data_IF_664652043590
#
_entry.id   IF_664652043590
#
_cell.length_a   1.000
_cell.length_b   1.000
_cell.length_c   1.000
_cell.angle_alpha   90.00
_cell.angle_beta   90.00
_cell.angle_gamma   90.00
#
_symmetry.space_group_name_H-M   'P 1'
#
loop_
_entity.id
_entity.type
_entity.pdbx_description
1 polymer ?
#
# COMPACT_ATOMS: atom_id res chain seq x y z
N UNK A 1 15.20 19.74 3.92
CA UNK A 1 14.32 18.74 3.71
C UNK A 1 13.26 19.19 3.26
N UNK A 2 12.86 17.99 2.52
CA UNK A 2 11.63 18.30 1.66
C UNK A 2 9.91 19.00 2.48
N UNK A 3 9.31 20.09 1.95
CA UNK A 3 8.36 20.17 2.08
C UNK A 3 7.23 19.29 2.47
N UNK A 4 6.52 18.98 3.55
CA UNK A 4 5.79 17.52 3.50
C UNK A 4 4.44 18.98 3.55
N UNK A 5 3.38 18.29 2.46
CA UNK A 5 2.16 18.99 2.45
C UNK A 5 1.10 17.81 2.34
N UNK A 6 0.04 17.65 3.02
CA UNK A 6 -1.79 17.08 2.31
C UNK A 6 -2.59 17.83 1.37
N UNK A 7 -2.75 17.17 0.89
CA UNK A 7 -3.59 17.29 -0.91
C UNK A 7 -4.92 16.72 0.00
N UNK A 8 -5.53 17.47 -0.60
CA UNK A 8 -7.03 16.85 -0.72
C UNK A 8 -7.88 16.40 -2.14
N UNK A 9 -7.31 17.11 -3.27
CA UNK A 9 -7.89 16.87 -4.68
C UNK A 9 -6.16 16.07 -5.34
N UNK A 10 -6.66 15.60 -6.39
CA UNK A 10 -5.22 15.03 -6.79
C UNK A 10 -4.26 15.68 -7.39
N UNK A 11 -2.88 15.67 -7.34
CA UNK A 11 -2.14 16.42 -7.60
C UNK A 11 -2.05 16.84 -9.18
N UNK A 12 -1.18 17.89 -9.53
CA UNK A 12 -1.01 18.66 -10.63
C UNK A 12 -0.03 17.57 -11.63
N UNK A 13 -0.04 17.35 -13.18
CA UNK A 13 0.25 16.46 -14.27
C UNK A 13 1.38 16.31 -13.36
N UNK A 14 2.66 17.37 -13.33
CA UNK A 14 4.04 17.00 -13.00
C UNK A 14 4.41 15.85 -12.04
N UNK A 15 3.08 16.38 -10.91
CA UNK A 15 3.81 15.42 -9.81
C UNK A 15 2.98 14.05 -9.72
N UNK A 16 1.29 14.37 -9.90
CA UNK A 16 0.59 12.90 -10.49
C UNK A 16 1.88 11.71 -11.12
N UNK A 17 2.41 11.75 -12.38
CA UNK A 17 3.52 11.23 -13.11
C UNK A 17 4.78 10.82 -12.21
N UNK A 18 4.88 12.33 -11.34
CA UNK A 18 6.31 11.39 -10.63
C UNK A 18 5.63 10.33 -9.47
N UNK A 19 4.47 10.65 -8.73
CA UNK A 19 3.62 9.47 -7.81
C UNK A 19 4.12 8.56 -8.44
N UNK A 20 3.30 8.54 -9.61
CA UNK A 20 2.80 6.74 -10.67
C UNK A 20 4.08 6.15 -10.68
N UNK A 21 5.31 7.19 -11.26
CA UNK A 21 6.49 6.56 -11.42
C UNK A 21 7.24 5.95 -10.23
N UNK A 22 7.16 6.54 -9.11
CA UNK A 22 7.25 6.28 -7.80
C UNK A 22 6.64 4.88 -7.35
N UNK A 23 5.40 4.55 -7.50
CA UNK A 23 4.62 3.38 -7.38
C UNK A 23 5.08 1.57 -8.50
N UNK A 24 5.19 2.19 -9.28
CA UNK A 24 5.94 1.45 -10.08
C UNK A 24 7.18 1.00 -9.79
N UNK A 25 8.28 1.68 -9.46
CA UNK A 25 9.92 2.15 -8.82
C UNK A 25 9.40 0.90 -7.84
N UNK A 26 8.41 0.96 -6.52
CA UNK A 26 8.33 0.53 -5.31
C UNK A 26 7.50 -1.04 -5.43
N UNK A 27 6.90 -1.03 -6.62
CA UNK A 27 5.92 -2.37 -7.00
C UNK A 27 6.04 -3.38 -5.88
N UNK A 28 7.33 -3.87 -6.04
CA UNK A 28 7.52 -5.38 -5.11
C UNK A 28 7.23 -4.94 -3.57
N UNK A 29 7.38 -3.64 -3.02
CA UNK A 29 7.70 -3.39 -1.86
C UNK A 29 6.17 -2.46 -1.73
N UNK A 30 5.02 -2.50 -2.08
CA UNK A 30 4.48 -1.71 -2.10
C UNK A 30 2.88 -2.61 -2.38
N UNK A 31 3.20 -4.18 -2.85
CA UNK A 31 2.30 -4.84 -3.39
C UNK A 31 2.30 -6.02 -2.63
N UNK A 32 0.82 -6.23 -2.07
CA UNK A 32 0.84 -7.62 -0.85
C UNK A 32 1.20 -9.14 -1.81
N UNK A 33 1.40 -9.03 -3.35
CA UNK A 33 1.95 -9.89 -3.45
C UNK A 33 3.26 -10.12 -3.03
N UNK A 34 4.19 -8.89 -3.07
CA UNK A 34 5.31 -8.96 -3.30
C UNK A 34 6.44 -9.83 -4.59
N UNK A 35 5.40 -9.96 -5.65
CA UNK A 35 5.85 -10.09 -6.97
C UNK A 35 7.65 -10.24 -7.36
N UNK A 36 8.11 -10.32 -7.43
CA UNK A 36 10.21 -10.34 -8.29
C UNK A 36 9.71 -10.37 -9.76
N UNK A 37 10.55 -9.21 -10.29
CA UNK A 37 10.28 -9.08 -12.17
C UNK A 37 10.89 -10.32 -12.63
N UNK A 38 11.28 -11.38 -11.90
CA UNK A 38 11.29 -13.15 -12.75
C UNK A 38 10.29 -13.48 -13.04
N UNK A 39 9.19 -13.11 -12.25
CA UNK A 39 7.65 -13.97 -12.29
C UNK A 39 6.78 -13.35 -13.74
N UNK A 40 6.59 -14.07 -14.73
CA UNK A 40 6.01 -13.79 -15.69
C UNK A 40 4.67 -12.46 -15.52
N UNK A 41 4.23 -13.16 -14.46
CA UNK A 41 3.06 -11.77 -14.04
C UNK A 41 3.31 -10.78 -13.51
N UNK A 42 4.21 -10.01 -13.74
CA UNK A 42 5.51 -9.23 -12.69
C UNK A 42 5.15 -7.46 -13.00
N UNK A 43 4.71 -7.42 -14.66
CA UNK A 43 4.19 -6.49 -15.39
C UNK A 43 2.67 -5.89 -15.29
N UNK A 44 2.19 -7.06 -14.98
CA UNK A 44 0.45 -7.31 -15.04
C UNK A 44 -0.32 -6.74 -14.04
N UNK A 45 0.79 -7.21 -12.74
CA UNK A 45 0.22 -6.64 -11.35
C UNK A 45 1.06 -5.22 -11.44
N UNK A 46 1.88 -5.23 -11.73
CA UNK A 46 2.48 -3.93 -11.33
C UNK A 46 1.32 -2.33 -12.32
N UNK A 47 0.97 -2.78 -13.51
CA UNK A 47 -0.22 -2.41 -14.23
C UNK A 47 -1.22 -2.32 -13.13
N UNK A 48 -1.99 -3.33 -12.52
CA UNK A 48 -2.31 -3.31 -11.61
C UNK A 48 -2.57 -2.61 -10.47
N UNK A 49 -1.58 -2.82 -9.84
CA UNK A 49 -1.17 -1.49 -8.53
C UNK A 49 -1.24 -0.17 -8.78
N UNK A 50 -0.42 0.57 -10.11
CA UNK A 50 -0.58 1.10 -10.85
C UNK A 50 -2.17 2.13 -10.82
N UNK A 51 -3.16 1.06 -11.70
CA UNK A 51 -4.26 1.69 -11.65
C UNK A 51 -5.13 1.49 -10.95
N UNK A 52 -4.94 0.75 -9.40
CA UNK A 52 -5.55 1.11 -8.36
C UNK A 52 -5.41 2.02 -7.76
N UNK A 53 -3.96 2.33 -7.54
CA UNK A 53 -3.05 3.94 -6.87
C UNK A 53 -3.99 4.92 -7.77
N UNK A 54 -3.77 4.99 -9.01
CA UNK A 54 -4.74 5.94 -9.86
C UNK A 54 -5.87 5.94 -9.14
N UNK A 55 -6.97 4.89 -9.38
CA UNK A 55 -8.43 4.94 -8.34
C UNK A 55 -8.51 5.66 -7.54
N UNK A 56 -7.33 5.01 -6.38
CA UNK A 56 -7.39 6.40 -4.84
C UNK A 56 -7.28 7.73 -5.36
N UNK A 57 -6.36 7.98 -6.12
CA UNK A 57 -5.94 9.65 -6.25
C UNK A 57 -7.26 9.74 -6.97
N UNK A 58 -8.25 9.62 -8.02
CA UNK A 58 -9.53 10.07 -8.44
C UNK A 58 -10.12 10.18 -7.73
N UNK A 59 -10.30 9.57 -6.22
CA UNK A 59 -11.39 9.49 -5.45
C UNK A 59 -11.08 11.14 -4.14
N UNK A 60 -10.10 11.45 -4.15
CA UNK A 60 -9.32 12.31 -3.40
C UNK A 60 -10.33 13.78 -3.61
N UNK A 61 -11.01 13.84 -2.16
CA UNK A 61 -11.78 14.88 -2.47
C UNK A 61 -13.36 14.27 -3.27
N UNK A 62 -13.96 13.66 -2.98
CA UNK A 62 -15.01 12.88 -3.57
C UNK A 62 -15.34 12.35 -2.33
N UNK A 63 -16.72 12.00 -2.24
CA UNK A 63 -17.50 11.33 -1.30
C UNK A 63 -17.44 9.66 -1.17
N UNK A 64 -17.58 9.03 -1.90
CA UNK A 64 -17.67 7.74 -2.40
C UNK A 64 -16.75 6.76 -1.90
N UNK A 65 -15.41 7.44 -0.98
CA UNK A 65 -14.31 6.81 -0.30
C UNK A 65 -13.58 7.69 0.25
N UNK A 66 -13.66 8.30 1.38
CA UNK A 66 -12.35 9.39 2.21
C UNK A 66 -11.02 8.68 1.86
N UNK A 67 -10.45 9.44 1.41
CA UNK A 67 -8.84 9.12 0.80
C UNK A 67 -8.04 10.47 1.04
N UNK A 68 -7.17 10.55 1.53
CA UNK A 68 -6.12 11.75 2.08
C UNK A 68 -4.34 10.82 1.28
N UNK A 69 -4.38 12.28 1.07
CA UNK A 69 -2.96 12.26 0.40
C UNK A 69 -1.69 13.02 0.84
N UNK A 70 -0.95 12.39 1.59
CA UNK A 70 0.49 13.49 2.12
C UNK A 70 2.02 13.34 0.72
N UNK A 71 2.37 14.11 0.50
CA UNK A 71 3.23 14.60 -0.17
C UNK A 71 4.32 14.88 0.26
N UNK A 72 5.90 14.72 -0.71
CA UNK A 72 7.02 15.45 0.29
C UNK A 72 7.31 15.70 -0.79
N UNK A 73 7.91 17.24 -0.76
CA UNK A 73 8.50 17.45 -2.39
C UNK A 73 9.60 18.34 -1.63
N UNK A 74 10.38 18.22 -2.93
CA UNK A 74 11.61 19.13 -2.63
C UNK A 74 11.49 19.97 -4.26
N UNK A 75 11.13 21.25 -3.46
CA UNK A 75 10.84 22.20 -5.07
C UNK A 75 9.56 21.24 -6.03
N UNK A 76 9.85 21.52 -7.09
CA UNK A 76 9.05 20.41 -7.66
C UNK A 76 9.32 18.87 -7.88
N UNK A 77 9.99 18.41 -7.53
CA UNK A 77 10.49 17.34 -7.25
C UNK A 77 9.87 16.54 -6.16
N UNK A 78 9.13 15.28 -6.84
CA UNK A 78 8.79 14.11 -5.50
C UNK A 78 9.96 13.41 -4.58
N UNK A 79 9.59 13.81 -3.67
CA UNK A 79 10.87 12.85 -2.57
C UNK A 79 9.72 11.90 -2.15
N UNK A 80 8.51 11.70 -1.34
CA UNK A 80 7.83 10.70 -1.27
C UNK A 80 6.47 10.77 -1.15
N UNK A 81 5.34 9.76 -0.94
CA UNK A 81 4.15 10.05 -0.66
C UNK A 81 3.97 9.11 0.48
N UNK A 82 2.26 9.48 1.25
CA UNK A 82 1.71 8.64 2.36
C UNK A 82 0.24 8.87 1.16
N UNK A 83 -0.77 7.59 0.57
CA UNK A 83 -1.45 7.65 0.30
C UNK A 83 -2.94 6.72 1.35
N UNK A 84 -3.67 7.11 2.26
CA UNK A 84 -3.83 7.24 3.79
C UNK A 84 -5.43 6.88 3.24
N UNK A 85 -6.19 6.29 4.35
CA UNK A 85 -7.79 6.32 4.08
C UNK A 85 -8.28 5.99 5.88
N UNK A 86 -8.65 7.48 6.14
CA UNK A 86 -9.47 8.10 7.43
C UNK A 86 -10.47 6.33 7.70
N UNK A 87 -10.78 6.39 8.56
CA UNK A 87 -11.43 5.07 8.94
C UNK A 87 -13.51 5.68 9.89
N UNK A 88 -14.06 5.55 8.87
CA UNK A 88 -15.55 6.03 8.93
C UNK A 88 -16.09 5.36 10.36
N UNK A 89 -16.54 5.90 11.28
CA UNK A 89 -16.60 6.29 12.63
C UNK A 89 -15.40 6.24 13.70
N UNK A 90 -14.15 6.01 13.04
CA UNK A 90 -13.62 6.16 14.31
C UNK A 90 -12.38 6.93 13.48
N UNK A 91 -12.91 9.15 14.21
CA UNK A 91 -12.24 10.24 13.50
C UNK A 91 -10.36 10.26 13.86
N UNK A 92 -10.00 9.33 15.18
CA UNK A 92 -8.92 9.91 15.05
C UNK A 92 -7.87 8.60 14.39
N UNK A 93 -8.22 7.57 13.90
CA UNK A 93 -7.95 6.64 13.01
C UNK A 93 -7.87 6.50 11.85
N UNK A 94 -6.62 6.10 11.40
CA UNK A 94 -6.69 6.20 9.98
C UNK A 94 -5.71 4.90 9.47
N UNK A 95 -5.76 4.15 8.12
CA UNK A 95 -5.02 3.06 7.43
C UNK A 95 -4.05 3.84 6.21
N UNK A 96 -2.37 3.49 6.35
CA UNK A 96 -1.78 4.01 5.30
C UNK A 96 -2.40 2.70 4.59
N UNK A 97 -2.71 3.40 3.24
CA UNK A 97 -3.14 2.10 2.10
C UNK A 97 -1.39 1.79 1.41
N UNK A 98 -0.73 3.29 0.94
CA UNK A 98 0.18 3.30 0.21
C UNK A 98 1.60 4.12 0.74
N UNK A 99 2.79 4.01 0.96
CA UNK A 99 3.67 4.65 1.30
C UNK A 99 4.68 4.36 0.56
N UNK A 100 5.31 5.39 0.07
CA UNK A 100 6.93 5.57 -0.28
C UNK A 100 7.76 6.82 -0.61
N UNK A 101 9.02 6.22 -0.01
CA UNK A 101 10.10 7.09 -0.22
C UNK A 101 11.25 7.21 -1.74
N UNK A 102 11.82 7.90 -2.18
CA UNK A 102 12.40 7.60 -3.23
C UNK A 102 13.57 7.07 -2.93
N UNK A 103 14.37 6.09 -3.31
CA UNK A 103 15.61 5.25 -2.72
C UNK A 103 16.36 6.17 -2.55
N UNK A 104 17.12 7.11 -3.01
CA UNK A 104 18.06 8.10 -3.04
C UNK A 104 17.82 8.78 -1.80
N UNK A 105 16.85 9.03 -1.11
CA UNK A 105 16.35 9.90 -0.41
C UNK A 105 15.56 9.46 1.03
N UNK A 106 15.85 7.88 1.05
CA UNK A 106 15.51 7.26 2.25
C UNK A 106 17.14 7.40 3.54
N UNK A 107 16.63 6.86 4.51
CA UNK A 107 17.23 7.41 5.88
C UNK A 107 17.08 8.57 5.77
N UNK A 108 16.97 9.81 5.43
CA UNK A 108 17.05 11.00 5.62
C UNK A 108 15.64 11.89 6.48
N UNK A 109 15.22 10.56 7.24
CA UNK A 109 13.60 11.42 7.92
C UNK A 109 12.41 11.77 6.89
N UNK A 110 12.42 11.40 5.99
CA UNK A 110 11.13 11.98 5.29
C UNK A 110 10.16 11.03 5.56
N UNK A 111 10.29 9.95 5.49
CA UNK A 111 8.96 8.65 5.68
C UNK A 111 8.70 9.29 7.30
N UNK A 112 9.48 9.75 8.36
CA UNK A 112 8.84 10.46 9.56
C UNK A 112 8.21 11.47 9.77
N UNK A 113 8.38 12.73 8.82
CA UNK A 113 8.22 13.58 8.24
C UNK A 113 6.89 13.53 8.33
N UNK A 114 6.40 12.90 6.74
CA UNK A 114 5.04 12.27 6.50
C UNK A 114 4.51 11.88 7.40
N UNK A 115 4.36 11.09 8.40
CA UNK A 115 3.93 10.04 9.49
C UNK A 115 3.38 10.95 10.26
N UNK A 116 4.19 12.21 10.75
CA UNK A 116 4.10 12.82 11.66
C UNK A 116 2.93 13.68 10.89
N UNK A 117 3.17 14.20 9.62
CA UNK A 117 2.09 14.99 9.34
C UNK A 117 0.38 14.38 9.29
N UNK A 118 0.36 13.06 9.03
CA UNK A 118 -0.42 12.45 9.69
C UNK A 118 -1.14 12.26 10.43
N UNK A 119 -0.41 11.88 11.68
CA UNK A 119 -0.49 11.78 12.89
C UNK A 119 -1.20 13.09 13.54
N UNK A 120 -0.84 14.44 13.53
CA UNK A 120 -1.74 15.52 13.91
C UNK A 120 -2.95 15.47 13.29
N UNK A 121 -3.48 14.66 12.64
CA UNK A 121 -5.34 14.46 12.27
C UNK A 121 -5.37 13.11 12.52
N UNK A 122 -4.54 12.02 12.46
CA UNK A 122 -5.40 11.00 12.95
C UNK A 122 -3.80 9.93 14.13
N UNK A 123 -4.42 10.45 15.43
CA UNK A 123 -3.74 9.75 16.63
C UNK A 123 -3.28 8.43 16.13
N UNK A 124 -3.88 7.51 16.05
CA UNK A 124 -3.69 5.76 15.17
C UNK A 124 -3.51 6.34 13.92
N UNK A 125 -2.66 5.60 13.79
CA UNK A 125 -2.97 4.86 11.87
C UNK A 125 -2.19 3.38 12.27
N UNK A 126 -2.51 2.80 11.04
CA UNK A 126 -2.77 1.35 10.89
C UNK A 126 -1.97 1.15 9.75
N UNK A 127 -0.81 0.25 9.45
CA UNK A 127 -0.66 -0.09 8.21
C UNK A 127 0.18 -1.43 8.32
N UNK A 128 -0.35 -2.33 7.18
CA UNK A 128 0.28 -3.59 7.18
C UNK A 128 1.25 -3.55 5.90
N UNK A 129 2.79 -4.81 6.34
CA UNK A 129 3.54 -4.63 5.33
C UNK A 129 4.23 -5.91 5.25
N UNK A 130 5.05 -5.74 4.62
CA UNK A 130 6.07 -7.12 4.14
C UNK A 130 6.78 -7.36 5.80
N UNK A 131 6.90 -8.35 6.25
CA UNK A 131 7.49 -9.15 7.29
C UNK A 131 9.04 -8.17 7.90
N UNK A 132 9.79 -8.38 6.26
CA UNK A 132 11.17 -7.24 6.15
C UNK A 132 11.18 -5.63 6.85
N UNK A 133 9.98 -5.34 6.83
CA UNK A 133 10.01 -4.06 6.93
C UNK A 133 9.37 -3.72 8.26
N UNK A 134 9.13 -4.22 9.38
CA UNK A 134 8.47 -4.01 10.05
C UNK A 134 9.64 -3.37 11.23
N UNK A 135 10.62 -3.77 10.93
CA UNK A 135 11.66 -3.00 12.14
C UNK A 135 11.93 -1.02 11.39
N UNK A 136 12.06 -1.12 10.51
CA UNK A 136 11.58 0.38 9.68
C UNK A 136 10.43 0.87 10.63
N UNK A 137 9.04 0.20 10.16
CA UNK A 137 8.05 0.91 10.65
C UNK A 137 8.14 0.84 12.71
N UNK A 138 8.58 -0.30 13.52
CA UNK A 138 8.83 -0.31 14.72
C UNK A 138 10.08 1.26 15.05
N UNK A 139 10.93 1.57 14.62
CA UNK A 139 11.46 2.82 14.48
C UNK A 139 10.98 3.98 14.44
N UNK A 140 9.59 3.94 14.04
CA UNK A 140 8.64 5.17 13.22
C UNK A 140 7.43 4.73 14.55
N UNK A 141 7.60 4.65 15.49
CA UNK A 141 6.97 4.02 16.81
C UNK A 141 5.46 3.25 16.19
N UNK A 142 5.37 2.38 15.29
CA UNK A 142 4.67 1.38 15.37
C UNK A 142 5.20 -0.16 15.74
N UNK A 143 3.92 -0.44 16.53
CA UNK A 143 3.87 -2.16 17.13
C UNK A 143 3.32 -3.02 16.51
N UNK A 144 4.01 -4.32 16.67
CA UNK A 144 2.85 -5.31 15.97
C UNK A 144 1.67 -5.43 16.30
N UNK A 145 0.38 -5.87 15.49
CA UNK A 145 -1.05 -5.92 15.97
C UNK A 145 -1.73 -6.94 15.81
N UNK A 146 -1.33 -7.83 14.69
CA UNK A 146 -1.86 -8.67 14.33
C UNK A 146 -1.31 -8.92 12.86
N UNK A 147 -2.11 -9.54 11.69
CA UNK A 147 -1.49 -9.69 10.16
C UNK A 147 -2.93 -9.52 9.37
N UNK A 148 -2.80 -8.98 8.29
CA UNK A 148 -3.64 -8.75 7.49
C UNK A 148 -2.94 -9.78 5.66
N UNK A 149 -3.86 -11.03 5.92
CA UNK A 149 -3.55 -11.85 4.38
C UNK A 149 -1.62 -12.36 4.64
N UNK A 150 -0.55 -11.51 3.69
CA UNK A 150 0.74 -11.68 3.50
C UNK A 150 1.70 -10.40 4.44
N UNK A 151 0.64 -10.08 4.50
CA UNK A 151 0.65 -8.52 5.77
C UNK A 151 1.49 -8.55 7.22
N UNK A 152 1.69 -8.36 8.01
CA UNK A 152 2.32 -7.60 9.58
C UNK A 152 1.35 -6.77 9.50
N UNK A 153 0.12 -6.68 10.38
CA UNK A 153 -0.49 -5.29 10.53
C UNK A 153 -0.13 -4.82 12.05
N UNK A 154 -0.14 -3.38 11.54
CA UNK A 154 0.94 -2.58 12.84
C UNK A 154 -0.14 -1.35 13.33
N UNK A 155 0.68 -0.88 14.00
CA UNK A 155 -0.31 0.46 14.96
C UNK A 155 0.35 1.51 15.49
N UNK A 156 -0.21 2.58 15.59
CA UNK A 156 0.52 3.43 16.35
C UNK A 156 0.14 3.24 17.80
N UNK A 157 0.77 3.66 19.26
CA UNK A 157 0.17 3.56 20.51
C UNK A 157 -0.98 4.40 20.67
N UNK A 158 -2.14 3.94 20.01
CA UNK A 158 -3.41 5.01 20.22
C UNK A 158 -4.69 3.46 20.38
N UNK A 159 -5.86 3.39 21.44
CA UNK A 159 -6.87 2.63 21.48
C UNK A 159 -7.49 2.24 20.50
N UNK A 160 -7.58 0.41 20.03
CA UNK A 160 -8.11 0.43 18.60
C UNK A 160 -9.53 0.57 18.68
N UNK A 161 -10.60 0.74 18.26
CA UNK A 161 -11.61 0.50 17.38
C UNK A 161 -12.47 -0.53 16.93
N UNK A 162 -13.55 -0.57 17.09
CA UNK A 162 -14.02 -2.11 16.25
C UNK A 162 -14.42 -1.26 14.62
N UNK A 163 -14.19 -0.14 14.10
CA UNK A 163 -14.92 0.40 12.56
C UNK A 163 -14.14 -0.67 11.61
N UNK A 164 -15.06 -0.78 10.42
CA UNK A 164 -14.62 -1.46 9.56
C UNK A 164 -14.13 -0.04 8.63
N UNK A 165 -12.29 -0.60 7.72
CA UNK A 165 -11.65 0.32 6.93
C UNK A 165 -12.75 -0.36 5.47
N UNK A 166 -12.74 0.85 4.63
CA UNK A 166 -13.21 0.99 3.68
C UNK A 166 -12.03 1.36 2.72
N UNK A 167 -11.73 -0.18 1.53
CA UNK A 167 -10.80 0.13 0.92
C UNK A 167 -11.67 -0.28 -0.85
N UNK A 168 -11.11 -0.30 -1.72
CA UNK A 168 -11.43 -0.03 -3.45
C UNK A 168 -11.83 -1.72 -3.51
N UNK A 169 -12.54 -2.11 -3.99
CA UNK A 169 -12.68 -3.34 -4.69
C UNK A 169 -11.50 -2.91 -5.81
N UNK A 170 -10.22 -3.99 -5.84
CA UNK A 170 -9.34 -4.49 -6.52
C UNK A 170 -9.82 -5.54 -7.99
N UNK A 171 -10.97 -6.47 -7.94
CA UNK A 171 -11.14 -7.43 -8.52
C UNK A 171 -11.75 -6.61 -10.10
N UNK A 172 -12.33 -5.87 -10.27
CA UNK A 172 -12.84 -4.91 -11.11
C UNK A 172 -11.61 -4.74 -12.59
N UNK A 173 -10.70 -4.28 -11.73
CA UNK A 173 -9.06 -4.08 -12.06
C UNK A 173 -8.89 -5.07 -13.29
N UNK A 174 -8.76 -6.29 -12.70
CA UNK A 174 -8.70 -7.27 -13.42
C UNK A 174 -9.55 -7.93 -14.79
N UNK A 175 -10.62 -7.11 -14.92
CA UNK A 175 -11.76 -7.37 -16.08
C UNK A 175 -11.41 -6.22 -17.22
N UNK A 176 -10.90 -5.12 -16.72
CA UNK A 176 -10.31 -4.30 -17.69
C UNK A 176 -9.73 -4.68 -19.30
N UNK A 177 -10.13 -3.78 -20.69
CA UNK A 177 -9.68 -4.13 -21.51
C UNK A 177 -8.03 -3.78 -21.07
N UNK A 178 -7.41 -3.19 -20.52
CA UNK A 178 -5.92 -2.89 -20.41
C UNK A 178 -5.21 -4.73 -19.98
N UNK A 179 -6.19 -4.77 -18.93
CA UNK A 179 -5.11 -6.13 -18.25
C UNK A 179 -5.32 -6.97 -18.95
N UNK A 180 -6.34 -7.47 -20.02
CA UNK A 180 -7.14 -8.68 -20.70
C UNK A 180 -5.73 -8.54 -22.12
N UNK A 181 -5.19 -7.47 -22.56
CA UNK A 181 -4.54 -6.95 -23.25
C UNK A 181 -3.18 -7.58 -22.75
N UNK A 182 -2.96 -7.00 -21.78
CA UNK A 182 -0.94 -7.27 -21.16
C UNK A 182 -1.48 -8.72 -20.88
N UNK A 183 -2.56 -9.80 -20.50
CA UNK A 183 -2.34 -10.84 -20.17
C UNK A 183 -2.40 -11.31 -21.32
N UNK A 184 -3.10 -11.01 -22.97
CA UNK A 184 -3.27 -11.60 -24.06
C UNK A 184 -1.51 -11.97 -24.16
N UNK A 185 -0.90 -11.01 -24.13
CA UNK A 185 0.30 -10.42 -24.66
C UNK A 185 1.71 -11.34 -23.50
N UNK A 186 1.15 -11.52 -22.34
CA UNK A 186 2.18 -12.52 -21.75
C UNK A 186 1.64 -13.88 -21.98
N UNK A 187 0.68 -14.52 -22.30
CA UNK A 187 0.22 -16.11 -22.90
C UNK A 187 0.76 -15.63 -24.07
N UNK A 188 1.00 -14.95 -25.13
CA UNK A 188 1.52 -15.08 -26.04
C UNK A 188 3.16 -15.26 -26.30
N UNK A 189 3.89 -14.18 -25.05
CA UNK A 189 5.36 -14.31 -24.99
C UNK A 189 5.79 -15.45 -24.42
N UNK A 190 5.12 -16.04 -23.49
CA UNK A 190 5.38 -16.75 -22.70
C UNK A 190 5.23 -18.50 -22.50
N UNK A 191 3.98 -18.38 -23.22
CA UNK A 191 2.73 -19.30 -23.28
C UNK A 191 1.99 -20.03 -21.92
N UNK A 192 0.86 -20.95 -22.33
CA UNK A 192 0.25 -21.07 -21.38
C UNK A 192 0.51 -21.80 -20.09
N UNK A 193 2.05 -22.82 -20.38
CA UNK A 193 2.05 -23.46 -19.35
C UNK A 193 3.04 -22.96 -18.33
N UNK A 194 3.89 -21.75 -18.58
CA UNK A 194 4.46 -20.89 -17.90
C UNK A 194 4.02 -19.85 -17.54
N UNK A 195 2.39 -19.36 -17.82
CA UNK A 195 1.53 -18.49 -17.08
C UNK A 195 0.84 -19.17 -15.94
N UNK A 196 0.69 -20.55 -16.16
CA UNK A 196 -0.18 -21.46 -15.01
C UNK A 196 1.08 -21.90 -13.92
N UNK A 197 2.42 -21.53 -14.35
CA UNK A 197 3.05 -22.20 -13.55
C UNK A 197 3.51 -20.98 -12.71
N UNK A 198 3.59 -19.76 -13.26
CA UNK A 198 3.61 -18.58 -12.66
C UNK A 198 2.10 -17.76 -11.54
N UNK A 199 1.06 -18.25 -12.10
CA UNK A 199 -0.23 -18.31 -11.23
C UNK A 199 0.16 -19.41 -10.07
N UNK A 200 0.58 -20.41 -10.08
CA UNK A 200 1.01 -21.47 -8.52
C UNK A 200 1.85 -20.85 -8.28
N UNK A 201 2.88 -20.02 -8.48
CA UNK A 201 4.09 -19.85 -7.71
C UNK A 201 3.62 -18.73 -7.28
N UNK A 202 2.30 -17.69 -7.84
CA UNK A 202 2.23 -17.13 -6.79
C UNK A 202 1.16 -17.26 -5.53
N UNK A 203 0.11 -18.08 -5.83
CA UNK A 203 -0.43 -17.90 -5.03
C UNK A 203 0.39 -18.99 -3.93
N UNK A 204 1.07 -20.14 -4.07
CA UNK A 204 1.93 -20.52 -2.97
C UNK A 204 2.76 -19.42 -1.86
N UNK A 205 3.21 -18.46 -3.12
CA UNK A 205 3.97 -17.40 -2.71
C UNK A 205 3.34 -16.42 -1.46
N UNK A 206 1.74 -16.55 -2.17
CA UNK A 206 0.59 -15.38 -0.63
C UNK A 206 0.27 -16.98 0.37
N UNK A 207 0.34 -17.92 0.18
CA UNK A 207 -0.04 -18.36 1.32
C UNK A 207 1.03 -18.71 2.56
N UNK A 208 2.24 -18.60 1.59
CA UNK A 208 3.94 -18.67 2.91
C UNK A 208 3.78 -17.26 3.58
N UNK A 209 3.58 -16.35 2.57
CA UNK A 209 3.79 -14.62 3.13
C UNK A 209 2.45 -14.81 4.40
N UNK A 210 1.49 -14.99 4.15
CA UNK A 210 0.08 -15.22 4.76
C UNK A 210 0.41 -16.40 6.19
N UNK A 211 1.34 -17.39 6.20
CA UNK A 211 1.26 -18.61 7.73
C UNK A 211 2.59 -17.20 8.37
N UNK A 212 3.51 -16.85 7.18
CA UNK A 212 4.73 -15.85 8.06
C UNK A 212 4.14 -14.77 8.64
N UNK A 213 3.44 -13.96 8.40
CA UNK A 213 2.82 -12.92 8.69
C UNK A 213 2.52 -13.73 9.98
N UNK A 214 1.24 -14.52 10.08
CA UNK A 214 0.25 -14.66 11.48
C UNK A 214 1.20 -15.44 12.32
N UNK A 215 2.21 -16.08 11.85
CA UNK A 215 3.34 -16.52 12.70
C UNK A 215 4.23 -15.70 13.65
N UNK A 216 4.93 -14.94 12.75
CA UNK A 216 5.68 -13.47 12.96
C UNK A 216 4.53 -12.18 13.92
N UNK A 217 3.33 -11.87 13.88
CA UNK A 217 2.37 -11.51 15.05
C UNK A 217 1.87 -12.22 16.13
N UNK A 218 1.88 -13.49 15.79
CA UNK A 218 1.20 -14.32 17.26
C UNK A 218 2.62 -14.15 17.82
N UNK A 219 3.84 -14.12 17.67
CA UNK A 219 5.01 -14.68 18.32
C UNK A 219 5.33 -12.96 19.65
N UNK A 220 4.80 -11.81 18.50
CA UNK A 220 5.12 -10.42 19.17
C UNK A 220 3.52 -9.36 19.90
N UNK A 221 2.54 -10.22 19.80
CA UNK A 221 1.44 -9.35 20.60
C UNK A 221 0.34 -10.62 21.03
N UNK A 222 0.12 -10.07 22.47
CA UNK A 222 -0.68 -11.15 23.18
C UNK A 222 -2.19 -10.84 22.54
N UNK A 223 -2.73 -9.49 22.36
CA UNK A 223 -3.76 -8.37 22.33
C UNK A 223 -3.91 -9.18 20.29
N UNK A 224 -4.07 -9.56 19.71
CA UNK A 224 -4.67 -9.72 18.51
C UNK A 224 -5.69 -8.95 17.57
N UNK A 225 -5.35 -8.02 16.77
CA UNK A 225 -6.30 -7.14 16.50
C UNK A 225 -6.57 -7.40 15.03
N UNK A 226 -7.98 -7.04 14.68
CA UNK A 226 -8.43 -7.78 13.43
C UNK A 226 -8.95 -6.36 12.90
N UNK A 227 -8.48 -6.07 12.06
CA UNK A 227 -9.93 -4.46 11.44
C UNK A 227 -10.78 -5.43 10.14
N UNK A 228 -12.00 -5.42 10.52
CA UNK A 228 -12.41 -5.55 9.37
C UNK A 228 -12.77 -4.79 8.26
N UNK A 229 -12.61 -5.58 6.76
CA UNK A 229 -12.96 -4.89 5.46
C UNK A 229 -14.16 -4.52 4.74
N UNK A 230 -14.53 -3.74 4.32
CA UNK A 230 -15.68 -3.11 3.52
C UNK A 230 -14.78 -2.39 1.91
N UNK A 231 -15.29 -3.69 1.64
CA UNK A 231 -15.29 -3.42 -0.14
C UNK A 231 -15.81 -2.48 -0.88
N UNK A 232 -15.86 -1.18 -1.79
CA UNK A 232 -15.96 -0.28 -2.32
C UNK A 232 -16.32 -0.29 -3.68
#
# INVERSE_FOLDING_TARGET
MPVVTLHQTAPAEPLHSQLMQLVVDNFSDLSATGLQPSNPLYNLYQYALGFEVHLYLQALGGTRLPVELVLACDEEQLAGFVLYLPIEGEPGACAVAYMAVRQDLRRRGIARAMLDEVRQRHPRIELACGKGKVPCFEALGFEVVGARGPQVLMATDAPAGDAELAVLDVAPIFRTVEIQQIHSYLLKQHGRKAMVEAEKKRDRQLDELSRHAAAFAWERTANWQLRAIRLI
#
